data_IF_149637657432
#
_entry.id   IF_149637657432
#
_cell.length_a   1.000
_cell.length_b   1.000
_cell.length_c   1.000
_cell.angle_alpha   90.00
_cell.angle_beta   90.00
_cell.angle_gamma   90.00
#
_symmetry.space_group_name_H-M   'P 1'
#
loop_
_entity.id
_entity.type
_entity.pdbx_description
1 polymer ?
#
# COMPACT_ATOMS: atom_id res chain seq x y z
N UNK A 1 -1.76 8.07 -9.39
CA UNK A 1 -1.14 6.73 -9.80
C UNK A 1 -1.23 4.85 -8.76
N UNK A 2 -1.53 4.33 -9.54
CA UNK A 2 -1.54 2.91 -8.55
C UNK A 2 -0.35 2.19 -8.63
N UNK A 3 0.15 1.50 -7.83
CA UNK A 3 1.61 0.63 -7.20
C UNK A 3 0.97 -0.79 -7.33
N UNK A 4 1.65 -1.56 -7.93
CA UNK A 4 1.62 -2.61 -7.45
C UNK A 4 0.80 -3.94 -8.47
N UNK A 5 -0.30 -4.50 -7.91
CA UNK A 5 -1.41 -5.68 -8.21
C UNK A 5 -1.20 -6.45 -8.73
N UNK A 6 -1.48 -8.00 -8.86
CA UNK A 6 -1.19 -9.29 -8.83
C UNK A 6 -0.16 -9.37 -9.39
N UNK A 7 0.61 -9.37 -10.65
CA UNK A 7 1.88 -9.37 -10.88
C UNK A 7 3.09 -8.62 -10.24
N UNK A 8 2.77 -7.95 -9.85
CA UNK A 8 4.25 -6.61 -9.15
C UNK A 8 3.75 -6.72 -7.34
N UNK A 9 3.07 -7.25 -6.46
CA UNK A 9 3.44 -7.34 -5.77
C UNK A 9 4.52 -8.22 -4.99
N UNK A 10 5.45 -9.08 -5.72
CA UNK A 10 6.21 -9.39 -5.19
C UNK A 10 7.40 -8.91 -3.98
N UNK A 11 7.46 -7.33 -3.95
CA UNK A 11 8.31 -7.31 -2.83
C UNK A 11 7.63 -6.28 -2.25
N UNK A 12 6.76 -5.78 -1.86
CA UNK A 12 5.93 -4.89 -1.00
C UNK A 12 6.35 -5.45 0.54
N UNK A 13 6.66 -6.23 0.34
CA UNK A 13 6.79 -7.34 2.14
C UNK A 13 8.45 -6.57 2.63
N UNK A 14 9.23 -6.52 1.31
CA UNK A 14 10.43 -6.24 1.40
C UNK A 14 10.58 -4.95 1.96
N UNK A 15 9.87 -4.17 0.89
CA UNK A 15 9.47 -2.38 0.65
C UNK A 15 9.24 -2.37 2.29
N UNK A 16 8.07 -3.07 2.87
CA UNK A 16 7.59 -2.30 3.83
C UNK A 16 8.42 -2.94 5.60
N UNK A 17 9.32 -3.90 5.27
CA UNK A 17 10.16 -4.63 6.31
C UNK A 17 11.08 -3.55 7.22
N UNK A 18 11.28 -2.61 6.65
CA UNK A 18 12.36 -1.47 7.36
C UNK A 18 12.05 0.02 7.36
N UNK A 19 12.43 0.82 8.67
CA UNK A 19 12.27 2.26 8.60
C UNK A 19 12.92 2.69 7.30
N UNK A 20 14.48 1.95 7.05
CA UNK A 20 14.77 2.48 5.53
C UNK A 20 14.33 2.43 4.37
N UNK A 21 13.84 1.26 4.15
CA UNK A 21 13.27 0.62 2.99
C UNK A 21 11.45 1.42 2.57
N UNK A 22 11.01 1.29 3.85
CA UNK A 22 9.57 2.44 3.77
C UNK A 22 10.05 3.77 3.40
N UNK A 23 10.97 4.38 4.17
CA UNK A 23 11.53 5.75 3.93
C UNK A 23 12.31 5.89 2.29
N UNK A 24 12.65 5.17 1.77
CA UNK A 24 12.96 5.02 0.24
C UNK A 24 11.63 4.96 -0.49
N UNK A 25 11.12 3.91 -0.75
CA UNK A 25 9.46 3.69 -0.97
C UNK A 25 8.78 5.15 -1.49
N UNK A 26 8.34 5.66 0.18
CA UNK A 26 7.79 6.59 -0.10
C UNK A 26 8.84 7.66 -0.56
N UNK A 27 9.90 8.08 -0.49
CA UNK A 27 10.45 9.06 -1.44
C UNK A 27 10.43 8.88 -2.46
N UNK A 28 10.45 8.33 -3.08
CA UNK A 28 10.22 7.85 -4.89
C UNK A 28 8.99 7.98 -4.84
N UNK A 29 8.10 7.15 -3.88
CA UNK A 29 6.32 7.95 -4.72
C UNK A 29 6.07 9.61 -4.53
N UNK A 30 6.47 10.83 -3.78
CA UNK A 30 6.93 11.47 -3.41
C UNK A 30 7.20 11.76 -5.39
N UNK A 31 8.65 11.86 -5.45
CA UNK A 31 8.87 12.31 -6.99
C UNK A 31 8.59 11.55 -7.79
N UNK A 32 7.59 10.58 -7.55
CA UNK A 32 7.40 9.83 -9.08
C UNK A 32 5.51 11.12 -9.34
N UNK A 33 4.98 11.15 -8.14
CA UNK A 33 3.81 11.61 -8.44
C UNK A 33 3.94 13.55 -8.71
N UNK A 34 4.93 14.37 -8.20
CA UNK A 34 5.77 15.63 -8.54
C UNK A 34 6.12 15.59 -10.05
N UNK A 35 7.11 14.65 -10.28
CA UNK A 35 7.36 14.98 -11.93
C UNK A 35 6.20 14.36 -12.93
N UNK A 36 5.26 13.82 -12.56
CA UNK A 36 4.61 13.33 -13.70
C UNK A 36 3.07 14.02 -13.29
N UNK A 37 2.72 14.51 -12.21
CA UNK A 37 1.71 15.64 -12.38
C UNK A 37 0.80 14.92 -11.81
N UNK A 38 0.57 13.51 -11.06
CA UNK A 38 -0.06 12.36 -10.63
C UNK A 38 -0.77 13.32 -8.81
N UNK A 39 -2.38 13.30 -8.66
CA UNK A 39 -2.45 13.94 -7.83
C UNK A 39 -2.70 13.06 -6.70
N UNK A 40 -2.24 11.69 -6.41
CA UNK A 40 -2.08 10.51 -5.51
C UNK A 40 -1.35 8.93 -5.73
N UNK A 41 -1.27 8.32 -4.76
CA UNK A 41 -1.53 7.17 -4.61
C UNK A 41 -1.89 6.31 -4.43
N UNK A 42 -2.41 5.26 -4.94
CA UNK A 42 -3.07 4.17 -5.02
C UNK A 42 -1.48 2.46 -4.57
N UNK A 43 -2.27 1.80 -3.70
CA UNK A 43 -1.18 0.86 -3.59
C UNK A 43 -2.19 -0.34 -3.34
N UNK A 44 -1.98 -1.18 -4.51
CA UNK A 44 -2.65 -2.67 -4.89
C UNK A 44 -1.41 -4.07 -4.50
N UNK A 45 -1.17 -4.01 -2.87
CA UNK A 45 -0.50 -4.98 -2.79
C UNK A 45 -1.22 -5.77 -2.85
N UNK A 46 -1.24 -7.15 -3.04
CA UNK A 46 -2.24 -8.44 -3.43
C UNK A 46 -1.25 -9.40 -3.22
N UNK A 47 -0.83 -10.29 -2.14
CA UNK A 47 -1.45 -9.70 -0.64
C UNK A 47 -0.62 -9.20 0.67
N UNK A 48 -1.07 -8.90 1.87
CA UNK A 48 -0.25 -8.90 3.27
C UNK A 48 -0.44 -10.11 3.35
N UNK A 49 0.52 -11.18 4.41
CA UNK A 49 1.20 -11.83 5.05
C UNK A 49 0.54 -13.12 4.62
N UNK A 50 -0.30 -13.37 2.84
CA UNK A 50 -0.41 -14.56 2.62
C UNK A 50 -1.43 -14.13 1.31
N UNK A 51 -0.97 -15.36 -0.05
CA UNK A 51 -1.82 -15.49 -0.82
C UNK A 51 -0.88 -14.44 -2.26
N UNK A 52 -2.23 -13.99 -3.14
CA UNK A 52 -1.43 -13.56 -4.37
C UNK A 52 -0.41 -14.43 -5.08
N UNK A 53 0.38 -14.09 -5.91
CA UNK A 53 1.20 -14.93 -7.28
C UNK A 53 2.38 -15.79 -5.91
N UNK A 54 2.25 -17.19 -6.24
CA UNK A 54 3.88 -17.90 -5.96
C UNK A 54 5.10 -17.00 -6.28
N UNK A 55 5.61 -16.38 -4.85
CA UNK A 55 6.88 -15.98 -5.05
C UNK A 55 7.08 -14.96 -4.43
N UNK A 56 6.16 -14.44 -4.31
CA UNK A 56 5.62 -12.81 -3.57
C UNK A 56 6.66 -13.37 -1.89
N UNK A 57 7.42 -11.99 -1.81
CA UNK A 57 7.95 -11.94 -0.32
C UNK A 57 6.46 -12.09 0.41
N UNK A 58 6.35 -12.78 1.20
CA UNK A 58 5.31 -12.74 2.42
C UNK A 58 6.10 -12.64 4.21
N UNK A 59 5.20 -12.19 5.07
CA UNK A 59 5.79 -12.00 6.67
C UNK A 59 4.86 -11.90 7.25
N UNK A 60 4.44 -12.66 8.32
CA UNK A 60 3.36 -12.40 9.53
C UNK A 60 3.48 -10.88 10.26
N UNK A 61 4.71 -10.09 9.73
CA UNK A 61 4.78 -8.52 9.64
C UNK A 61 3.86 -7.74 9.23
N UNK A 62 3.49 -8.10 7.98
CA UNK A 62 3.17 -7.50 6.76
C UNK A 62 2.23 -6.48 7.39
N UNK A 63 1.48 -7.44 8.01
CA UNK A 63 0.12 -6.60 8.77
C UNK A 63 0.42 -4.63 9.71
N UNK A 64 1.35 -5.01 10.02
CA UNK A 64 1.59 -4.05 11.21
C UNK A 64 2.91 -3.38 10.12
N UNK A 65 3.22 -3.78 9.11
CA UNK A 65 4.44 -3.15 8.23
C UNK A 65 3.61 -2.22 7.56
N UNK A 66 2.73 -2.87 7.09
CA UNK A 66 1.33 -2.32 6.02
C UNK A 66 1.08 -0.74 6.71
N UNK A 67 0.83 -0.62 7.78
CA UNK A 67 0.06 0.86 8.80
C UNK A 67 1.82 1.61 7.87
N UNK A 68 2.80 1.07 9.04
CA UNK A 68 3.60 1.95 8.90
C UNK A 68 4.29 2.18 7.88
N UNK A 69 3.95 1.53 6.34
CA UNK A 69 4.48 1.94 5.47
C UNK A 69 2.99 3.57 4.30
N UNK A 70 2.44 2.91 5.24
CA UNK A 70 1.30 3.68 4.29
C UNK A 70 1.48 5.64 5.80
N UNK A 71 1.98 5.41 6.78
CA UNK A 71 2.14 6.06 7.71
C UNK A 71 3.21 7.13 7.20
N UNK A 72 4.09 6.61 6.54
CA UNK A 72 5.44 6.94 6.10
C UNK A 72 4.96 7.22 4.55
N UNK A 73 4.23 7.44 4.24
CA UNK A 73 4.12 7.87 2.54
C UNK A 73 3.11 8.97 3.40
N UNK A 74 2.23 8.87 3.93
CA UNK A 74 1.39 10.02 3.97
C UNK A 74 1.90 11.44 4.50
N UNK A 75 2.96 10.84 6.10
CA UNK A 75 3.82 11.56 6.41
C UNK A 75 4.65 12.63 5.47
N UNK A 76 4.89 12.11 4.15
CA UNK A 76 6.01 12.86 3.34
C UNK A 76 5.44 13.04 2.35
N UNK A 77 3.56 13.12 2.23
CA UNK A 77 3.08 13.67 0.82
C UNK A 77 2.14 14.72 1.77
N UNK A 78 2.08 14.89 3.10
CA UNK A 78 1.61 15.87 3.74
C UNK A 78 2.90 17.04 3.80
N UNK A 79 4.27 16.57 3.82
CA UNK A 79 5.26 17.55 3.51
C UNK A 79 5.29 18.71 2.49
N UNK A 80 4.58 18.33 1.59
CA UNK A 80 4.19 19.06 0.25
C UNK A 80 3.09 20.05 0.81
N UNK A 81 3.76 21.00 1.13
CA UNK A 81 2.56 22.77 1.61
C UNK A 81 1.69 22.98 0.40
N UNK A 82 2.14 22.74 -0.45
CA UNK A 82 1.12 24.03 -2.13
C UNK A 82 0.38 22.82 -2.73
N UNK A 83 0.22 21.52 -2.18
CA UNK A 83 -1.17 20.49 -2.45
C UNK A 83 -1.29 19.64 -1.68
N UNK A 84 -2.14 18.80 -1.19
CA UNK A 84 -2.83 17.81 -0.64
C UNK A 84 -3.06 16.23 -1.74
N UNK A 85 -2.26 15.49 -1.76
CA UNK A 85 -2.18 14.22 -2.57
C UNK A 85 -2.98 13.10 -1.60
N UNK A 86 -3.48 12.53 -2.51
CA UNK A 86 -4.12 11.33 -1.86
C UNK A 86 -3.74 10.17 -1.68
N UNK A 87 -3.61 9.05 -0.86
CA UNK A 87 -3.20 7.50 -0.84
C UNK A 87 -4.73 6.68 -0.58
N UNK A 88 -4.52 6.17 -1.48
CA UNK A 88 -5.36 5.15 -1.54
C UNK A 88 -5.13 3.20 -1.30
N UNK A 89 -5.63 2.66 -1.26
CA UNK A 89 -5.50 1.24 -1.02
C UNK A 89 -6.32 0.09 -1.76
N UNK A 90 -6.12 -0.80 -2.71
CA UNK A 90 -6.60 -2.06 -2.62
C UNK A 90 -6.87 -2.89 -1.98
N UNK A 91 -8.29 -3.24 -1.62
CA UNK A 91 -8.31 -4.40 -0.06
C UNK A 91 -8.46 -5.18 -0.99
N UNK A 92 -8.49 -6.91 -0.58
CA UNK A 92 -9.34 -8.14 -0.66
C UNK A 92 -10.99 -8.56 0.01
N UNK A 93 -11.74 -8.76 -0.44
CA UNK A 93 -12.73 -8.45 -0.36
C UNK A 93 -13.37 -9.82 0.49
N UNK A 94 -12.36 -11.18 0.84
CA UNK A 94 -12.67 -11.96 1.87
C UNK A 94 -12.50 -12.15 2.73
N UNK A 95 -13.29 -12.54 3.95
CA UNK A 95 -12.76 -12.91 5.54
C UNK A 95 -11.33 -13.03 5.72
N UNK A 96 -10.47 -13.81 5.03
CA UNK A 96 -9.36 -14.36 4.98
C UNK A 96 -8.24 -12.76 4.73
N UNK A 97 -8.40 -12.50 3.79
CA UNK A 97 -7.63 -11.60 3.40
C UNK A 97 -7.71 -9.57 4.01
N UNK A 98 -8.77 -9.84 4.71
CA UNK A 98 -9.06 -8.60 5.78
C UNK A 98 -9.13 -8.96 7.48
N UNK A 99 -8.49 -10.06 7.55
CA UNK A 99 -8.08 -10.85 8.34
C UNK A 99 -6.41 -10.29 9.09
N UNK A 100 -5.62 -10.11 8.26
CA UNK A 100 -4.32 -9.96 7.61
C UNK A 100 -4.10 -8.00 7.50
N UNK A 101 -5.19 -7.41 7.59
CA UNK A 101 -5.39 -6.44 7.42
C UNK A 101 -5.32 -5.52 8.84
N UNK A 102 -4.34 -4.55 9.19
CA UNK A 102 -5.37 -3.57 10.59
C UNK A 102 -5.91 -2.15 9.48
N UNK A 103 -7.10 -2.98 9.43
CA UNK A 103 -7.57 -1.51 8.66
C UNK A 103 -7.96 -0.05 9.95
N UNK A 104 -8.37 -0.52 11.47
CA UNK A 104 -8.50 0.92 11.71
C UNK A 104 -7.14 1.41 11.84
N UNK A 105 -5.89 0.96 12.30
CA UNK A 105 -4.71 1.66 11.93
C UNK A 105 -4.20 2.42 10.50
N UNK A 106 -4.68 1.24 9.24
CA UNK A 106 -4.61 1.84 7.77
C UNK A 106 -5.47 3.23 7.97
N UNK A 107 -6.42 3.40 8.09
CA UNK A 107 -7.99 4.03 7.76
C UNK A 107 -6.89 5.40 8.42
N UNK A 108 -6.12 5.94 8.87
CA UNK A 108 -5.78 7.20 9.36
C UNK A 108 -5.17 7.38 8.87
N UNK A 109 -4.60 6.96 7.67
CA UNK A 109 -3.38 7.22 6.42
C UNK A 109 -4.07 7.13 5.25
N UNK A 110 -5.37 6.93 5.17
CA UNK A 110 -5.24 6.48 3.45
C UNK A 110 -6.78 7.48 3.38
N UNK A 111 -6.98 8.49 2.14
CA UNK A 111 -8.46 8.78 1.99
C UNK A 111 -9.05 8.34 1.85
N UNK A 112 -9.28 6.93 1.02
CA UNK A 112 -10.20 5.45 1.32
C UNK A 112 -9.78 4.51 0.82
N UNK A 113 -10.44 3.57 0.98
CA UNK A 113 -10.36 2.34 0.16
C UNK A 113 -10.76 1.14 -0.80
N UNK A 114 -10.29 1.03 -2.36
CA UNK A 114 -10.77 0.41 -3.41
C UNK A 114 -11.22 -0.93 -2.88
N UNK A 115 -12.06 -1.61 -2.32
CA UNK A 115 -12.67 -2.96 -2.24
C UNK A 115 -12.86 -3.39 -3.17
N UNK A 116 -11.92 -4.60 -3.52
CA UNK A 116 -11.95 -5.61 -4.80
C UNK A 116 -13.42 -6.66 -4.70
N UNK A 117 -14.38 -6.05 -4.64
CA UNK A 117 -15.56 -6.97 -4.52
C UNK A 117 -15.91 -7.66 -5.87
N UNK A 118 -15.13 -8.58 -6.62
CA UNK A 118 -15.25 -9.31 -7.64
C UNK A 118 -14.03 -10.05 -7.66
N UNK A 119 -13.77 -10.98 -8.49
CA UNK A 119 -13.31 -12.29 -8.53
C UNK A 119 -13.47 -13.65 -7.81
N UNK A 120 -14.83 -13.97 -7.13
CA UNK A 120 -14.82 -14.07 -6.18
C UNK A 120 -14.87 -15.74 -6.82
N UNK A 121 -15.47 -15.86 -8.13
CA UNK A 121 -15.43 -17.17 -8.75
C UNK A 121 -14.74 -17.11 -10.11
N UNK A 122 -14.31 -17.82 -10.70
CA UNK A 122 -13.53 -17.96 -12.11
C UNK A 122 -12.74 -19.28 -12.60
#
# INVERSE_FOLDING_TARGET
ISVGGWTWSSNFSDVALTNQSRSIFAASCVEFVQKYGFDGIDLQWVYPVSGGMSGNSERPEDTQNYVLLLEEIRRQLDAILNKTYLLTVDTGATTERIANLDLPGMAAHVDWFNVMTYDFHG
#
